data_IF_032391086443
#
_entry.id   IF_032391086443
#
_cell.length_a   1.000
_cell.length_b   1.000
_cell.length_c   1.000
_cell.angle_alpha   90.00
_cell.angle_beta   90.00
_cell.angle_gamma   90.00
#
_symmetry.space_group_name_H-M   'P 1'
#
loop_
_entity.id
_entity.type
_entity.pdbx_description
1 polymer ?
#
# COMPACT_ATOMS: atom_id res chain seq x y z
N UNK A 1 -13.40 13.60 -9.38
CA UNK A 1 -12.14 14.31 -9.39
C UNK A 1 -11.84 13.57 -10.86
N UNK A 2 -11.17 14.23 -12.10
CA UNK A 2 -10.21 13.17 -13.08
C UNK A 2 -8.48 13.19 -12.28
N UNK A 3 -8.49 11.85 -11.61
CA UNK A 3 -6.88 11.66 -12.00
C UNK A 3 -6.09 11.59 -13.05
N UNK A 4 -4.45 11.87 -13.19
CA UNK A 4 -4.21 11.77 -14.25
C UNK A 4 -4.22 10.65 -14.90
N UNK A 5 -4.48 10.89 -16.86
CA UNK A 5 -4.61 9.96 -17.61
C UNK A 5 -3.20 8.82 -17.60
N UNK A 6 -2.62 9.28 -17.40
CA UNK A 6 -1.24 8.43 -17.42
C UNK A 6 0.14 8.78 -16.58
N UNK A 7 0.73 7.53 -16.47
CA UNK A 7 1.70 7.83 -15.34
C UNK A 7 3.15 8.54 -16.26
N UNK A 8 3.67 9.25 -15.40
CA UNK A 8 5.07 9.73 -16.43
C UNK A 8 6.30 9.32 -15.41
N UNK A 9 7.74 10.20 -15.52
CA UNK A 9 8.70 9.71 -14.52
C UNK A 9 9.44 8.50 -15.11
N UNK A 10 10.20 8.01 -14.93
CA UNK A 10 11.45 7.49 -14.79
C UNK A 10 10.36 6.04 -14.26
N UNK A 11 10.16 6.20 -13.24
CA UNK A 11 9.05 5.10 -12.64
C UNK A 11 7.97 4.86 -13.25
N UNK A 12 7.18 5.76 -13.43
CA UNK A 12 5.94 5.57 -14.32
C UNK A 12 5.94 4.79 -15.25
N UNK A 13 7.29 5.40 -16.20
CA UNK A 13 7.19 4.36 -17.10
C UNK A 13 8.28 3.49 -17.32
N UNK A 14 8.46 3.26 -16.34
CA UNK A 14 8.72 1.18 -15.85
C UNK A 14 7.60 0.29 -15.73
N UNK A 15 6.80 0.68 -15.39
CA UNK A 15 5.70 0.09 -14.52
C UNK A 15 5.21 -0.20 -15.44
N UNK A 16 5.16 -0.35 -16.37
CA UNK A 16 4.66 -0.99 -17.35
C UNK A 16 5.30 -1.95 -18.23
N UNK A 17 7.03 -2.45 -17.98
CA UNK A 17 7.51 -3.44 -18.66
C UNK A 17 8.20 -4.22 -17.22
N UNK A 18 8.06 -3.66 -16.19
CA UNK A 18 7.98 -4.70 -14.97
C UNK A 18 7.94 -6.24 -15.12
N UNK A 19 6.52 -6.30 -15.70
CA UNK A 19 6.45 -7.58 -16.02
C UNK A 19 6.97 -8.90 -16.50
N UNK A 20 7.79 -8.39 -17.31
CA UNK A 20 9.39 -9.27 -18.50
C UNK A 20 10.75 -9.00 -18.01
N UNK A 21 10.92 -7.79 -17.00
CA UNK A 21 12.14 -7.97 -16.17
C UNK A 21 12.45 -8.86 -15.09
N UNK A 22 14.07 -9.79 -15.67
CA UNK A 22 14.16 -10.54 -14.66
C UNK A 22 14.78 -9.66 -13.05
N UNK A 23 13.96 -10.96 -12.21
CA UNK A 23 14.29 -10.70 -10.57
C UNK A 23 16.37 -10.07 -10.81
N UNK A 24 16.78 -8.85 -10.03
CA UNK A 24 17.92 -9.33 -9.59
C UNK A 24 18.01 -9.16 -7.92
N UNK A 25 19.68 -9.41 -7.75
CA UNK A 25 19.36 -9.11 -6.21
C UNK A 25 18.99 -7.92 -5.34
N UNK A 26 17.83 -7.80 -4.75
CA UNK A 26 17.62 -6.58 -3.56
C UNK A 26 18.02 -7.08 -2.15
N UNK A 27 17.56 -5.60 -1.67
CA UNK A 27 18.03 -5.45 -0.32
C UNK A 27 16.23 -5.52 0.25
N UNK A 28 16.39 -6.18 1.67
CA UNK A 28 15.12 -6.52 2.37
C UNK A 28 14.93 -4.70 2.83
N UNK A 29 13.66 -4.59 3.24
CA UNK A 29 13.17 -3.82 3.83
C UNK A 29 11.63 -4.28 4.85
N UNK A 30 11.92 -3.26 5.88
CA UNK A 30 10.75 -3.31 6.75
C UNK A 30 9.43 -3.04 6.30
N UNK A 31 8.57 -4.12 6.96
CA UNK A 31 7.28 -4.25 6.33
C UNK A 31 6.36 -5.20 7.71
N UNK A 32 5.46 -4.48 7.72
CA UNK A 32 4.31 -4.79 8.76
C UNK A 32 3.67 -5.88 8.63
N UNK A 33 4.22 -7.12 7.53
CA UNK A 33 3.13 -8.17 6.90
C UNK A 33 2.09 -8.04 8.58
N UNK A 34 0.74 -8.04 7.98
CA UNK A 34 -0.70 -8.63 8.92
C UNK A 34 -1.05 -10.13 8.99
N UNK A 35 -1.14 -10.36 9.67
CA UNK A 35 -1.56 -11.91 10.31
C UNK A 35 -3.15 -11.76 9.74
N UNK A 36 -3.09 -12.34 8.19
CA UNK A 36 -4.59 -12.40 7.71
C UNK A 36 -4.90 -14.23 6.77
N UNK A 37 -5.91 -14.07 7.15
CA UNK A 37 -6.29 -15.47 6.37
C UNK A 37 -6.10 -15.27 4.87
N UNK A 38 -5.59 -16.22 3.99
CA UNK A 38 -5.60 -15.96 2.79
C UNK A 38 -6.56 -16.54 2.04
N UNK A 39 -7.77 -17.13 2.42
CA UNK A 39 -8.96 -17.28 2.11
C UNK A 39 -9.75 -16.01 1.65
N UNK A 40 -9.62 -14.77 2.21
CA UNK A 40 -10.18 -13.78 2.09
C UNK A 40 -9.41 -13.07 1.59
N UNK A 41 -8.14 -13.31 0.73
CA UNK A 41 -7.13 -12.79 -0.02
C UNK A 41 -7.41 -13.04 -1.58
N UNK A 42 -7.89 -13.72 -2.12
CA UNK A 42 -7.78 -14.43 -3.03
C UNK A 42 -7.26 -13.55 -4.79
N UNK A 43 -7.43 -12.13 -4.71
CA UNK A 43 -7.16 -10.88 -5.45
C UNK A 43 -5.93 -10.14 -5.31
N UNK A 44 -5.96 -9.92 -3.63
CA UNK A 44 -4.70 -9.38 -2.54
C UNK A 44 -3.36 -10.15 -2.78
N UNK A 45 -3.91 -11.59 -3.04
CA UNK A 45 -2.80 -12.24 -2.09
C UNK A 45 -0.85 -12.14 -2.69
N UNK A 46 -1.08 -11.85 -3.91
CA UNK A 46 0.30 -11.37 -4.43
C UNK A 46 0.82 -9.96 -3.84
N UNK A 47 -0.03 -9.21 -3.67
CA UNK A 47 0.50 -8.05 -2.62
C UNK A 47 0.94 -8.16 -1.43
N UNK A 48 0.67 -9.33 -0.34
CA UNK A 48 1.45 -10.06 0.54
C UNK A 48 2.25 -10.99 0.35
N UNK A 49 2.51 -11.76 -0.74
CA UNK A 49 3.52 -12.92 -1.36
C UNK A 49 4.86 -11.79 -1.51
N UNK A 50 4.31 -10.90 -2.52
CA UNK A 50 6.01 -9.62 -2.98
C UNK A 50 5.97 -8.96 -1.05
N UNK A 51 4.95 -8.56 -0.66
CA UNK A 51 5.63 -7.70 0.22
C UNK A 51 6.49 -9.10 1.42
N UNK A 52 6.03 -10.16 1.67
CA UNK A 52 6.95 -11.50 2.43
C UNK A 52 8.44 -11.49 1.32
N UNK A 53 8.23 -11.58 0.64
CA UNK A 53 9.61 -11.73 -0.64
C UNK A 53 10.37 -10.60 -0.60
N UNK A 54 9.86 -9.24 -0.26
CA UNK A 54 10.91 -8.17 -0.23
C UNK A 54 11.53 -8.22 1.49
N UNK A 55 10.53 -8.83 2.03
CA UNK A 55 10.97 -8.66 3.70
C UNK A 55 11.65 -9.92 3.97
N UNK A 56 11.76 -10.80 3.15
CA UNK A 56 12.88 -11.97 3.78
C UNK A 56 14.14 -12.42 2.52
N UNK A 57 14.40 -11.02 1.89
CA UNK A 57 15.08 -10.81 0.62
C UNK A 57 15.50 -12.27 -0.22
N UNK A 58 14.30 -12.50 0.01
CA UNK A 58 14.14 -14.06 -1.14
C UNK A 58 12.77 -14.27 -1.82
N UNK A 59 12.97 -14.28 -3.14
CA UNK A 59 12.04 -14.36 -4.51
C UNK A 59 11.61 -15.76 -4.59
N UNK A 60 10.29 -15.92 -4.06
CA UNK A 60 10.05 -17.45 -4.46
C UNK A 60 9.56 -17.68 -5.72
N UNK A 61 9.89 -19.01 -6.52
CA UNK A 61 9.82 -19.30 -8.12
C UNK A 61 8.44 -19.71 -8.28
N UNK A 62 7.20 -19.62 -7.24
CA UNK A 62 6.24 -19.82 -7.61
C UNK A 62 5.44 -18.44 -7.71
N UNK A 63 6.28 -17.41 -7.04
CA UNK A 63 5.74 -15.65 -7.17
C UNK A 63 6.39 -15.25 -8.20
N UNK A 64 7.17 -15.81 -9.18
CA UNK A 64 7.32 -15.80 -10.34
C UNK A 64 6.65 -15.89 -11.78
N UNK A 65 5.82 -17.04 -11.72
CA UNK A 65 4.85 -16.96 -12.68
C UNK A 65 3.70 -16.09 -12.39
N UNK A 66 3.30 -15.83 -11.30
CA UNK A 66 2.25 -14.92 -10.88
C UNK A 66 2.59 -13.63 -11.28
N UNK A 67 1.40 -12.94 -11.98
CA UNK A 67 1.20 -11.73 -12.40
C UNK A 67 0.98 -10.50 -12.00
N UNK A 68 1.16 -9.45 -11.24
CA UNK A 68 0.12 -8.49 -10.65
C UNK A 68 -0.85 -8.02 -11.16
N UNK A 69 -1.63 -8.54 -12.66
CA UNK A 69 -2.39 -7.57 -13.33
C UNK A 69 -2.46 -6.84 -14.30
N UNK A 70 -3.39 -6.23 -15.34
CA UNK A 70 -3.63 -5.62 -15.81
C UNK A 70 -3.20 -3.93 -15.48
N UNK A 71 -2.42 -2.83 -15.51
CA UNK A 71 -1.80 -1.72 -15.05
C UNK A 71 -3.36 -1.23 -15.83
N UNK A 72 -3.65 -0.08 -14.48
CA UNK A 72 -5.05 0.32 -14.55
C UNK A 72 -5.01 1.67 -13.73
N UNK A 73 -4.80 2.91 -14.21
CA UNK A 73 -4.94 4.36 -13.49
C UNK A 73 -5.39 4.51 -12.39
N UNK A 74 -6.86 3.78 -12.10
CA UNK A 74 -7.30 4.10 -10.99
C UNK A 74 -7.57 3.25 -9.93
N UNK A 75 -6.13 1.98 -10.32
CA UNK A 75 -6.52 0.98 -9.26
C UNK A 75 -4.78 0.93 -8.68
N UNK A 76 -5.05 1.57 -7.39
CA UNK A 76 -3.76 1.57 -6.70
C UNK A 76 -3.43 0.33 -6.31
N UNK A 77 -4.55 -0.61 -5.75
CA UNK A 77 -3.51 -1.74 -5.80
C UNK A 77 -2.77 -2.62 -7.03
N UNK A 78 -3.16 -2.43 -7.84
CA UNK A 78 -2.26 -3.05 -9.29
C UNK A 78 -1.27 -2.10 -9.45
N UNK A 79 -0.64 -0.80 -8.83
CA UNK A 79 0.42 0.24 -9.25
C UNK A 79 1.25 -0.52 -7.99
N UNK A 80 0.49 -0.33 -6.63
CA UNK A 80 1.39 -0.78 -5.46
C UNK A 80 2.11 -2.10 -5.73
N UNK A 81 1.17 -3.20 -6.53
CA UNK A 81 1.88 -4.61 -6.72
C UNK A 81 2.62 -4.84 -7.63
N UNK A 82 2.85 -3.28 -9.13
CA UNK A 82 4.14 -3.11 -9.77
C UNK A 82 5.29 -2.14 -9.14
N UNK A 83 5.25 -1.17 -8.81
CA UNK A 83 6.38 -0.73 -7.85
C UNK A 83 7.10 -2.03 -6.65
N UNK A 84 6.25 -2.33 -6.39
CA UNK A 84 6.96 -3.71 -5.21
C UNK A 84 7.69 -4.70 -6.54
N UNK A 85 6.84 -5.32 -7.47
CA UNK A 85 7.77 -5.99 -8.40
C UNK A 85 9.11 -5.32 -9.07
N UNK A 86 8.51 -3.97 -9.85
CA UNK A 86 9.88 -3.09 -10.10
C UNK A 86 11.21 -3.00 -9.14
N UNK A 87 10.78 -3.18 -7.45
CA UNK A 87 12.11 -2.65 -6.92
C UNK A 87 13.17 -4.49 -6.76
N UNK A 88 12.17 -5.64 -7.42
CA UNK A 88 13.04 -6.98 -7.71
C UNK A 88 13.51 -6.36 -8.86
N UNK A 89 13.62 -5.63 -9.47
CA UNK A 89 14.69 -6.09 -11.49
C UNK A 89 15.03 -4.59 -11.14
N UNK A 90 15.64 -4.05 -9.99
CA UNK A 90 16.52 -2.43 -10.72
C UNK A 90 17.66 -2.62 -9.27
N UNK A 91 18.48 -2.66 -10.04
CA UNK A 91 20.02 -2.59 -9.19
C UNK A 91 20.42 -1.08 -8.76
N UNK A 92 19.93 0.00 -8.88
CA UNK A 92 20.12 1.01 -8.82
C UNK A 92 18.78 1.96 -8.41
N UNK A 93 18.84 1.30 -7.31
CA UNK A 93 17.40 2.29 -6.67
C UNK A 93 16.75 3.72 -6.22
N UNK A 94 16.83 4.77 -6.82
CA UNK A 94 16.27 5.97 -6.55
C UNK A 94 15.42 6.08 -5.10
N UNK A 95 16.02 7.65 -4.29
CA UNK A 95 15.44 7.99 -3.67
C UNK A 95 13.91 7.77 -3.52
N UNK A 96 13.01 8.48 -4.57
CA UNK A 96 11.98 8.26 -4.99
C UNK A 96 11.33 7.06 -4.93
N UNK A 97 12.18 5.65 -5.58
CA UNK A 97 11.83 4.49 -5.76
C UNK A 97 11.53 3.88 -4.37
N UNK A 98 12.73 4.33 -3.46
CA UNK A 98 12.37 3.62 -2.25
C UNK A 98 11.55 3.96 -1.04
N UNK A 99 11.54 5.34 -1.41
CA UNK A 99 10.15 5.92 -0.76
C UNK A 99 8.76 5.56 -0.70
N UNK A 100 8.77 5.14 -2.29
CA UNK A 100 7.39 4.71 -2.79
C UNK A 100 7.47 2.99 -2.52
N UNK A 101 7.93 2.32 -2.10
CA UNK A 101 8.65 1.25 -1.77
C UNK A 101 8.39 0.98 -0.08
N UNK A 102 8.63 1.69 0.56
CA UNK A 102 8.51 1.85 1.96
C UNK A 102 7.02 2.54 2.06
N UNK A 103 6.19 3.77 1.61
CA UNK A 103 5.26 3.70 1.96
C UNK A 103 4.26 2.65 1.12
N UNK A 104 4.53 1.53 0.54
CA UNK A 104 3.38 0.41 0.31
C UNK A 104 3.52 -0.27 1.36
N UNK A 105 5.12 -0.59 1.62
CA UNK A 105 5.01 -1.54 2.76
C UNK A 105 4.58 -1.49 4.25
N UNK A 106 5.01 0.17 4.64
CA UNK A 106 4.65 0.50 5.77
C UNK A 106 3.46 1.38 5.83
N UNK A 107 2.98 1.52 5.61
CA UNK A 107 1.55 1.99 5.18
C UNK A 107 0.25 2.11 4.44
N UNK A 108 0.24 1.62 3.34
CA UNK A 108 -0.65 1.13 2.55
C UNK A 108 -0.84 -0.30 2.50
N UNK A 109 -0.33 -1.06 2.52
CA UNK A 109 -0.14 -2.41 2.45
C UNK A 109 -0.91 -2.94 4.14
N UNK A 110 -0.53 -2.49 4.93
CA UNK A 110 -1.17 -3.00 6.68
C UNK A 110 -2.80 -2.45 6.07
N UNK A 111 -2.85 -1.35 6.12
CA UNK A 111 -4.00 -0.70 6.06
C UNK A 111 -5.30 -1.27 5.10
N UNK A 112 -4.72 -1.57 4.00
CA UNK A 112 -5.17 -2.23 2.83
C UNK A 112 -5.57 -3.75 3.57
N UNK A 113 -5.01 -4.18 4.01
CA UNK A 113 -5.31 -5.81 4.94
C UNK A 113 -6.00 -5.46 5.86
N UNK A 114 -6.15 -4.45 6.47
CA UNK A 114 -7.00 -4.01 7.71
C UNK A 114 -8.26 -3.72 7.43
N UNK A 115 -8.49 -3.27 6.28
CA UNK A 115 -9.66 -2.70 5.85
C UNK A 115 -10.24 -4.11 4.89
N UNK A 116 -9.41 -4.74 5.06
CA UNK A 116 -10.02 -6.88 4.31
C UNK A 116 -10.18 -7.53 5.43
N UNK A 117 -9.64 -7.14 6.54
CA UNK A 117 -10.50 -7.88 8.01
C UNK A 117 -11.71 -7.12 8.55
N UNK A 118 -11.21 -6.29 8.63
CA UNK A 118 -12.32 -4.84 9.57
C UNK A 118 -13.10 -4.03 8.41
N UNK A 119 -14.06 -5.11 7.55
CA UNK A 119 -14.89 -3.96 6.57
C UNK A 119 -16.28 -3.17 6.92
N UNK A 120 -16.77 -3.08 7.87
CA UNK A 120 -17.67 -2.79 8.83
C UNK A 120 -17.51 -1.30 8.84
N UNK A 121 -18.20 -0.72 8.50
CA UNK A 121 -18.85 1.30 7.84
C UNK A 121 -18.22 1.70 9.59
N UNK A 122 -18.28 1.09 10.67
CA UNK A 122 -18.16 1.52 12.49
C UNK A 122 -16.37 1.49 12.18
N UNK A 123 -16.05 0.95 11.42
CA UNK A 123 -14.15 0.93 11.38
C UNK A 123 -13.74 1.82 10.75
N UNK A 124 -14.36 2.49 9.99
CA UNK A 124 -13.59 3.78 8.92
C UNK A 124 -12.92 4.58 9.86
N UNK A 125 -13.31 5.41 10.53
CA UNK A 125 -12.54 6.13 11.54
C UNK A 125 -10.97 5.48 12.12
N UNK A 126 -10.71 4.34 12.49
CA UNK A 126 -9.75 3.62 12.89
C UNK A 126 -8.65 3.42 11.52
N UNK A 127 -9.40 3.12 10.43
CA UNK A 127 -8.69 2.93 9.16
C UNK A 127 -8.17 4.39 8.75
N UNK A 128 -8.83 5.53 8.80
CA UNK A 128 -8.29 7.12 8.91
C UNK A 128 -7.36 6.97 9.76
N UNK A 129 -7.35 7.07 10.79
CA UNK A 129 -6.12 7.03 11.77
C UNK A 129 -5.09 5.98 11.38
N UNK A 130 -5.33 5.25 11.36
CA UNK A 130 -3.73 3.92 10.82
C UNK A 130 -3.39 4.49 9.40
N UNK A 131 -3.93 5.34 8.54
CA UNK A 131 -3.21 6.09 7.16
C UNK A 131 -2.43 7.35 8.00
N UNK A 132 -3.00 7.84 9.37
CA UNK A 132 -2.20 9.28 8.94
C UNK A 132 -0.74 8.71 10.06
N UNK A 133 -1.17 7.79 10.82
CA UNK A 133 0.19 6.82 12.01
C UNK A 133 0.87 6.94 11.37
N UNK A 134 0.28 5.63 10.22
CA UNK A 134 1.29 4.76 9.67
C UNK A 134 2.03 5.18 8.47
N UNK A 135 1.62 6.49 8.05
CA UNK A 135 2.42 7.57 7.20
C UNK A 135 3.47 8.48 7.57
N UNK A 136 3.28 8.90 9.03
CA UNK A 136 4.61 9.77 9.55
C UNK A 136 5.97 9.44 9.46
N UNK A 137 6.35 8.30 9.31
CA UNK A 137 7.46 7.98 9.08
C UNK A 137 8.19 8.69 7.87
N UNK A 138 7.47 9.31 6.60
CA UNK A 138 7.82 9.81 5.54
C UNK A 138 8.21 11.48 5.99
N UNK A 139 9.47 12.09 5.03
CA UNK A 139 10.12 12.99 4.83
C UNK A 139 9.29 14.34 5.00
N UNK A 140 9.39 15.52 5.39
CA UNK A 140 8.11 16.73 5.32
C UNK A 140 7.48 17.38 4.01
N UNK A 141 8.53 16.94 3.19
CA UNK A 141 8.25 17.13 1.61
C UNK A 141 7.15 16.45 1.35
N UNK A 142 7.43 14.54 1.19
CA UNK A 142 6.45 13.98 1.14
C UNK A 142 5.21 14.20 1.86
N UNK A 143 5.21 14.31 2.98
CA UNK A 143 3.80 14.42 3.80
C UNK A 143 3.12 15.60 3.22
N UNK A 144 3.71 16.67 2.97
CA UNK A 144 3.30 18.31 1.73
C UNK A 144 2.21 17.58 1.07
N UNK A 145 2.52 16.80 0.42
CA UNK A 145 2.02 15.73 -1.02
C UNK A 145 0.81 14.82 -0.16
N UNK A 146 1.34 14.45 0.87
CA UNK A 146 0.04 13.31 1.17
C UNK A 146 -1.20 13.75 2.17
N UNK A 147 -0.59 14.10 3.05
CA UNK A 147 -1.49 15.15 3.78
C UNK A 147 -2.72 15.34 3.11
N UNK A 148 -3.05 16.41 2.02
CA UNK A 148 -3.47 16.88 1.46
C UNK A 148 -4.66 15.66 0.75
N UNK A 149 -3.98 14.71 0.60
CA UNK A 149 -4.80 13.30 -0.28
C UNK A 149 -5.71 13.27 0.72
N UNK A 150 -4.69 12.41 1.99
CA UNK A 150 -5.63 11.84 2.99
C UNK A 150 -6.76 12.79 3.39
N UNK A 151 -6.65 13.94 3.84
CA UNK A 151 -7.63 14.55 4.28
C UNK A 151 -8.95 14.95 3.32
N UNK A 152 -8.52 14.88 2.09
CA UNK A 152 -9.85 15.15 1.39
C UNK A 152 -10.38 13.95 0.89
N UNK A 153 -9.58 12.96 1.59
CA UNK A 153 -10.34 11.13 1.11
C UNK A 153 -10.70 11.04 2.64
N UNK A 154 -10.81 11.61 4.28
CA UNK A 154 -10.70 11.18 5.28
C UNK A 154 -12.35 11.46 5.42
N UNK A 155 -13.20 10.86 4.68
CA UNK A 155 -14.57 11.07 4.85
C UNK A 155 -15.33 10.31 5.97
N UNK A 156 -14.99 9.20 6.66
CA UNK A 156 -14.57 8.86 8.18
C UNK A 156 -14.22 9.98 9.60
N UNK A 157 -13.33 10.69 8.92
CA UNK A 157 -13.27 11.55 9.76
C UNK A 157 -13.81 12.65 10.07
N UNK A 158 -15.41 12.93 9.28
CA UNK A 158 -15.88 14.16 9.11
C UNK A 158 -16.66 13.90 11.01
N UNK A 159 -17.07 15.15 11.73
CA UNK A 159 -18.04 15.76 12.60
C UNK A 159 -18.89 14.79 12.63
N UNK A 160 -19.77 14.78 11.61
CA UNK A 160 -21.16 13.75 11.38
C UNK A 160 -21.11 12.52 11.83
N UNK A 161 -19.85 11.82 11.69
CA UNK A 161 -19.64 10.78 11.72
C UNK A 161 -19.23 10.23 12.84
N UNK A 162 -19.43 11.24 14.29
CA UNK A 162 -18.53 11.31 15.23
C UNK A 162 -19.34 10.23 16.64
N UNK A 163 -20.70 10.56 16.33
CA UNK A 163 -21.86 9.89 16.66
C UNK A 163 -21.54 8.08 16.25
N UNK A 164 -21.34 7.84 14.69
CA UNK A 164 -20.69 6.37 14.73
C UNK A 164 -19.61 5.81 15.80
N UNK A 165 -18.70 6.91 15.86
CA UNK A 165 -17.91 6.59 16.44
C UNK A 165 -18.11 5.85 18.20
N UNK A 166 -18.60 7.10 18.74
CA UNK A 166 -19.54 7.02 19.68
C UNK A 166 -20.30 5.13 20.56
N UNK A 167 -20.92 4.99 19.24
CA UNK A 167 -21.60 3.85 19.38
C UNK A 167 -21.07 2.64 19.44
N UNK A 168 -19.85 2.34 18.97
CA UNK A 168 -18.66 1.56 18.63
C UNK A 168 -17.01 1.65 19.82
N UNK A 169 -17.42 2.60 21.00
CA UNK A 169 -16.60 2.98 21.24
C UNK A 169 -15.86 2.02 22.86
N UNK A 170 -15.19 1.15 22.48
CA UNK A 170 -14.95 -0.20 23.91
C UNK A 170 -14.52 0.71 24.75
N UNK A 171 -13.73 1.54 24.51
CA UNK A 171 -13.31 2.44 25.91
C UNK A 171 -14.14 2.33 27.22
N UNK A 172 -13.94 2.05 27.97
CA UNK A 172 -14.57 1.73 29.41
C UNK A 172 -14.94 2.61 30.29
N UNK A 173 -13.55 3.84 29.66
CA UNK A 173 -13.84 4.92 30.66
C UNK A 173 -13.89 6.30 29.86
N UNK A 174 -14.75 7.14 30.78
CA UNK A 174 -14.99 8.61 30.13
C UNK A 174 -14.44 9.32 31.25
#
# INVERSE_FOLDING_TARGET
MTGSKSFSGPIGTQLSKCKKLPVVSFESNECDIPEIERKILSKHQYLLDISYAIKSSRFPEDLSAHEPGPLSHSRWLTTAKRVLRLHLNVENLTDEHNNLVSFILKSYMPVWFHIKKSKYFTNGSEHAFEVIESSRFLPENLLKVIDPVIQRNAFFAHPENLSLNMVVDRSEHI
#
